data_IF_734838377069
#
_entry.id   IF_734838377069
#
_cell.length_a   1.000
_cell.length_b   1.000
_cell.length_c   1.000
_cell.angle_alpha   90.00
_cell.angle_beta   90.00
_cell.angle_gamma   90.00
#
_symmetry.space_group_name_H-M   'P 1'
#
loop_
_entity.id
_entity.type
_entity.pdbx_description
1 polymer ?
#
# COMPACT_ATOMS: atom_id res chain seq x y z
N UNK A 1 15.55 -7.95 -0.62
CA UNK A 1 14.87 -6.73 0.22
C UNK A 1 15.01 -5.87 0.26
N UNK A 2 14.81 -4.13 -0.43
CA UNK A 2 15.66 -3.19 -0.20
C UNK A 2 15.32 -2.38 1.07
N UNK A 3 16.89 -2.33 2.10
CA UNK A 3 16.61 -1.58 2.94
C UNK A 3 16.24 -0.52 3.34
N UNK A 4 15.34 0.60 2.04
CA UNK A 4 15.62 1.72 2.56
C UNK A 4 14.12 2.32 1.70
N UNK A 5 13.03 1.21 0.85
CA UNK A 5 11.50 1.47 0.03
C UNK A 5 10.65 2.18 1.51
N UNK A 6 10.42 3.32 0.69
CA UNK A 6 9.21 3.83 1.52
C UNK A 6 9.88 5.36 2.56
N UNK A 7 11.28 4.99 2.92
CA UNK A 7 11.90 6.08 3.90
C UNK A 7 11.31 6.12 5.10
N UNK A 8 10.88 5.28 5.69
CA UNK A 8 10.52 5.20 6.90
C UNK A 8 11.14 4.60 8.30
N UNK A 9 11.70 5.18 9.23
CA UNK A 9 12.19 5.20 10.15
C UNK A 9 11.81 3.81 10.96
N UNK A 10 11.39 3.43 10.54
CA UNK A 10 10.88 1.48 11.00
C UNK A 10 10.89 0.27 9.56
N UNK A 11 11.12 -0.69 10.17
CA UNK A 11 10.27 -1.27 9.19
C UNK A 11 8.85 -1.17 9.52
N UNK A 12 8.19 -1.06 8.49
CA UNK A 12 6.69 -0.89 8.69
C UNK A 12 5.47 -2.10 7.59
N UNK A 13 4.30 -2.03 7.43
CA UNK A 13 3.37 -2.56 7.03
C UNK A 13 2.43 -1.87 6.09
N UNK A 14 2.04 -2.20 5.17
CA UNK A 14 0.64 -1.23 4.11
C UNK A 14 -0.01 -2.04 4.42
N UNK A 15 -1.27 -1.28 5.29
CA UNK A 15 -2.49 -2.34 5.74
C UNK A 15 -3.41 -2.09 4.71
N UNK A 16 -3.75 -3.20 3.52
CA UNK A 16 -4.53 -3.24 2.43
C UNK A 16 -6.17 -3.12 2.86
N UNK A 17 -6.65 -3.81 4.26
CA UNK A 17 -7.68 -3.96 4.60
C UNK A 17 -8.53 -2.12 4.86
N UNK A 18 -7.51 -1.46 4.96
CA UNK A 18 -8.12 -0.10 5.60
C UNK A 18 -7.60 1.47 4.26
N UNK A 19 -8.52 1.08 3.54
CA UNK A 19 -8.14 2.34 2.03
C UNK A 19 -9.18 2.88 2.65
N UNK A 20 -9.04 4.44 2.28
CA UNK A 20 -9.83 5.23 2.47
C UNK A 20 -9.50 6.68 0.83
N UNK A 21 -11.14 6.97 0.86
CA UNK A 21 -10.99 8.05 -0.02
C UNK A 21 -10.32 9.19 0.56
N UNK A 22 -9.81 10.85 -0.09
CA UNK A 22 -9.03 11.43 0.03
C UNK A 22 -8.87 12.27 -0.80
N UNK A 23 -9.72 13.84 -0.21
CA UNK A 23 -9.11 15.21 -1.18
C UNK A 23 -7.74 15.04 -1.51
N UNK A 24 -7.04 15.07 -2.60
CA UNK A 24 -5.82 15.41 -2.96
C UNK A 24 -5.30 16.89 -2.28
N UNK A 25 -5.81 17.68 -2.19
CA UNK A 25 -5.49 18.74 -1.01
C UNK A 25 -5.15 18.81 0.33
N UNK A 26 -5.32 17.57 1.14
CA UNK A 26 -5.16 17.05 2.10
C UNK A 26 -3.47 16.10 2.26
N UNK A 27 -3.32 15.94 1.10
CA UNK A 27 -1.84 15.37 0.50
C UNK A 27 -0.88 16.53 0.88
N UNK A 28 -0.04 16.09 1.69
CA UNK A 28 1.61 17.11 1.87
C UNK A 28 2.31 16.41 1.08
N UNK A 29 4.14 17.27 1.09
CA UNK A 29 4.96 16.85 0.32
C UNK A 29 5.22 15.23 0.74
N UNK A 30 5.61 14.45 -0.40
CA UNK A 30 5.93 12.97 -0.95
C UNK A 30 7.23 12.82 0.52
N UNK A 31 7.01 11.52 0.80
CA UNK A 31 8.48 11.32 1.55
C UNK A 31 9.13 10.19 1.48
N UNK A 32 8.68 9.61 0.79
CA UNK A 32 9.50 8.03 0.29
C UNK A 32 8.75 7.35 -1.01
N UNK A 33 9.30 6.87 -1.73
CA UNK A 33 8.78 6.18 -2.98
C UNK A 33 8.75 4.62 -2.77
N UNK A 34 7.96 3.67 -2.87
CA UNK A 34 7.46 2.36 -3.41
C UNK A 34 8.55 2.07 -4.53
N UNK A 35 9.16 0.83 -4.48
CA UNK A 35 9.02 -0.19 -6.39
C UNK A 35 7.81 -0.26 -6.83
N UNK A 36 7.87 -0.53 -8.50
CA UNK A 36 6.65 -1.06 -9.18
C UNK A 36 6.57 -2.85 -8.27
N UNK A 37 7.27 -3.54 -7.92
CA UNK A 37 7.33 -4.47 -7.50
C UNK A 37 6.12 -4.51 -6.36
N UNK A 38 6.76 -3.88 -5.56
CA UNK A 38 5.92 -3.66 -3.67
C UNK A 38 4.50 -3.12 -4.41
N UNK A 39 3.96 -2.02 -5.65
CA UNK A 39 3.54 -1.44 -5.96
C UNK A 39 2.47 -2.94 -6.22
N UNK A 40 2.90 -3.69 -7.02
CA UNK A 40 2.04 -4.29 -7.93
C UNK A 40 1.19 -5.72 -6.28
N UNK A 41 2.61 -6.03 -5.48
CA UNK A 41 2.43 -6.67 -4.06
C UNK A 41 0.98 -6.20 -3.34
N UNK A 42 0.97 -4.77 -3.13
CA UNK A 42 -0.35 -3.84 -2.90
C UNK A 42 -1.56 -4.21 -3.63
N UNK A 43 -1.48 -3.92 -4.30
CA UNK A 43 -2.49 -4.36 -5.27
C UNK A 43 -3.20 -5.81 -5.26
N UNK A 44 -2.46 -6.83 -5.09
CA UNK A 44 -3.13 -7.98 -5.06
C UNK A 44 -3.51 -8.40 -4.12
N UNK A 45 -2.61 -7.73 -2.85
CA UNK A 45 -3.29 -7.67 -1.28
C UNK A 45 -4.62 -7.04 -1.72
N UNK A 46 -5.29 -5.52 -1.87
CA UNK A 46 -6.27 -4.99 -1.85
C UNK A 46 -7.30 -5.71 -2.66
N UNK A 47 -6.64 -6.52 -3.82
CA UNK A 47 -7.97 -7.68 -4.60
C UNK A 47 -8.44 -8.77 -4.22
N UNK A 48 -7.60 -8.98 -3.37
CA UNK A 48 -7.99 -10.08 -2.09
C UNK A 48 -8.83 -9.55 -0.91
N UNK A 49 -8.99 -8.73 -0.41
CA UNK A 49 -9.99 -7.90 0.19
C UNK A 49 -11.13 -7.30 -0.17
N UNK A 50 -10.94 -7.29 -1.46
CA UNK A 50 -12.29 -6.17 -2.01
C UNK A 50 -12.82 -7.18 -3.19
N UNK A 51 -12.31 -8.05 -3.67
CA UNK A 51 -12.73 -9.55 -4.54
C UNK A 51 -13.72 -10.43 -4.08
N UNK A 52 -14.80 -10.51 -4.72
CA UNK A 52 -15.56 -11.94 -3.61
C UNK A 52 -14.68 -13.07 -4.30
N UNK A 53 -14.33 -13.66 -2.97
CA UNK A 53 -13.83 -15.07 -3.20
C UNK A 53 -14.86 -15.78 -2.79
N UNK A 54 -15.03 -16.96 -3.91
CA UNK A 54 -16.09 -17.63 -3.91
C UNK A 54 -15.87 -18.89 -2.83
N UNK A 55 -16.71 -19.28 -1.85
CA UNK A 55 -16.85 -19.90 -0.33
C UNK A 55 -17.13 -21.64 -1.49
N UNK A 56 -15.60 -22.21 -1.06
CA UNK A 56 -15.70 -23.75 -1.55
C UNK A 56 -16.99 -24.51 -0.78
#
# INVERSE_FOLDING_TARGET
MNEEEGNLPEKSVVNVSQIFTVDKRLLSDPIGKLSEERINEIIAGIKLVLEPQELV
#
